data_IF_973706285532
#
_entry.id   IF_973706285532
#
_cell.length_a   1.000
_cell.length_b   1.000
_cell.length_c   1.000
_cell.angle_alpha   90.00
_cell.angle_beta   90.00
_cell.angle_gamma   90.00
#
_symmetry.space_group_name_H-M   'P 1'
#
loop_
_entity.id
_entity.type
_entity.pdbx_description
1 polymer ?
#
# COMPACT_ATOMS: atom_id res chain seq x y z
N UNK A 1 -11.69 11.56 -24.16
CA UNK A 1 -11.78 10.33 -23.55
C UNK A 1 -12.89 10.95 -22.31
N UNK A 2 -13.66 10.06 -21.95
CA UNK A 2 -14.74 10.29 -20.46
C UNK A 2 -14.20 9.88 -19.74
N UNK A 3 -14.13 10.69 -18.63
CA UNK A 3 -13.56 10.42 -17.27
C UNK A 3 -14.24 9.13 -16.77
N UNK A 4 -14.32 8.07 -16.23
CA UNK A 4 -14.53 6.86 -15.49
C UNK A 4 -15.67 7.62 -14.74
N UNK A 5 -17.09 6.87 -14.69
CA UNK A 5 -18.23 7.34 -13.33
C UNK A 5 -17.75 7.42 -12.46
N UNK A 6 -17.74 7.92 -11.60
CA UNK A 6 -17.42 7.64 -10.01
C UNK A 6 -17.79 6.13 -9.43
N UNK A 7 -18.68 5.86 -9.82
CA UNK A 7 -18.98 4.56 -9.82
C UNK A 7 -17.95 3.44 -10.40
N UNK A 8 -17.95 3.57 -11.41
CA UNK A 8 -16.75 2.40 -12.39
C UNK A 8 -15.18 2.77 -11.73
N UNK A 9 -14.98 3.79 -10.69
CA UNK A 9 -13.78 4.27 -10.21
C UNK A 9 -13.73 3.53 -8.85
N UNK A 10 -14.92 3.41 -8.13
CA UNK A 10 -15.07 3.00 -6.95
C UNK A 10 -15.46 1.46 -7.42
N UNK A 11 -15.84 0.93 -8.18
CA UNK A 11 -15.66 -0.74 -8.50
C UNK A 11 -14.64 -1.41 -8.69
N UNK A 12 -13.57 -0.13 -9.65
CA UNK A 12 -12.24 -0.84 -9.15
C UNK A 12 -11.11 -0.75 -8.17
N UNK A 13 -11.58 0.35 -7.46
CA UNK A 13 -11.11 0.29 -6.27
C UNK A 13 -11.31 -0.50 -5.29
N UNK A 14 -12.58 -1.39 -5.31
CA UNK A 14 -12.99 -2.34 -4.75
C UNK A 14 -12.44 -3.90 -5.47
N UNK A 15 -12.39 -3.64 -6.69
CA UNK A 15 -12.30 -5.15 -6.66
C UNK A 15 -10.31 -5.23 -6.87
N UNK A 16 -10.00 -3.93 -7.01
CA UNK A 16 -8.17 -4.08 -6.46
C UNK A 16 -8.44 -4.28 -4.98
N UNK A 17 -8.50 -3.82 -4.60
CA UNK A 17 -8.80 -4.08 -2.55
C UNK A 17 -8.82 -5.45 -2.81
N UNK A 18 -9.77 -6.43 -3.43
CA UNK A 18 -10.25 -7.59 -2.78
C UNK A 18 -9.26 -8.55 -3.70
N UNK A 19 -8.59 -8.10 -4.43
CA UNK A 19 -7.44 -8.78 -5.12
C UNK A 19 -6.14 -8.59 -4.18
N UNK A 20 -5.72 -7.50 -3.64
CA UNK A 20 -4.73 -7.21 -2.83
C UNK A 20 -4.38 -8.55 -1.77
N UNK A 21 -5.91 -8.30 -1.21
CA UNK A 21 -6.30 -9.24 0.43
C UNK A 21 -6.40 -10.40 0.01
N UNK A 22 -6.75 -10.93 -1.24
CA UNK A 22 -6.34 -12.52 -1.69
C UNK A 22 -5.56 -12.54 -2.00
N UNK A 23 -4.30 -12.29 -2.36
CA UNK A 23 -2.70 -12.30 -2.63
C UNK A 23 -2.09 -12.03 -1.84
N UNK A 24 -2.75 -11.32 -0.50
CA UNK A 24 -1.69 -11.30 0.93
C UNK A 24 -2.48 -12.73 1.69
N UNK A 25 -3.66 -13.71 1.28
CA UNK A 25 -3.82 -14.49 2.26
C UNK A 25 -3.28 -15.64 1.22
N UNK A 26 -3.10 -15.59 0.18
CA UNK A 26 -2.21 -16.63 -0.39
C UNK A 26 -0.73 -16.68 -0.18
N UNK A 27 -0.64 -15.51 0.13
CA UNK A 27 1.13 -15.69 0.61
C UNK A 27 1.44 -16.35 1.92
N UNK A 28 0.65 -16.62 2.39
CA UNK A 28 0.57 -17.56 3.55
C UNK A 28 1.06 -19.02 3.52
N UNK A 29 0.62 -19.29 2.35
CA UNK A 29 0.25 -21.14 1.70
C UNK A 29 1.39 -20.90 0.91
N UNK A 30 2.17 -20.18 0.43
CA UNK A 30 3.59 -20.88 -0.17
C UNK A 30 4.82 -21.07 0.97
N UNK A 31 5.15 -22.09 0.32
CA UNK A 31 6.77 -22.33 0.77
C UNK A 31 7.78 -21.73 0.26
N UNK A 32 7.54 -21.12 0.01
CA UNK A 32 9.05 -20.11 -1.32
C UNK A 32 9.87 -18.62 0.11
N UNK A 33 8.96 -18.96 1.19
CA UNK A 33 9.96 -17.44 2.19
C UNK A 33 9.04 -16.30 1.54
N UNK A 34 8.51 -15.43 2.61
CA UNK A 34 7.84 -14.17 2.58
C UNK A 34 8.42 -13.02 1.39
N UNK A 35 9.79 -13.24 1.82
CA UNK A 35 10.55 -12.52 1.04
C UNK A 35 10.88 -12.61 -0.56
N UNK A 36 10.79 -13.68 -0.86
CA UNK A 36 10.92 -14.58 -2.40
C UNK A 36 9.68 -14.07 -2.74
N UNK A 37 8.79 -14.36 -1.94
CA UNK A 37 7.47 -13.65 -2.35
C UNK A 37 7.41 -12.47 -2.74
N UNK A 38 8.12 -11.61 -1.94
CA UNK A 38 7.97 -10.06 -1.92
C UNK A 38 8.53 -9.68 -3.76
N UNK A 39 9.48 -10.22 -3.57
CA UNK A 39 10.15 -10.14 -4.56
C UNK A 39 10.16 -10.34 -6.20
N UNK A 40 9.38 -11.59 -6.45
CA UNK A 40 8.54 -12.49 -7.50
C UNK A 40 7.47 -11.22 -7.75
N UNK A 41 6.60 -10.73 -6.48
CA UNK A 41 5.34 -10.17 -6.62
C UNK A 41 5.88 -8.74 -7.91
N UNK A 42 6.99 -7.91 -7.29
CA UNK A 42 7.38 -7.05 -7.80
C UNK A 42 7.76 -7.25 -9.34
N UNK A 43 8.72 -8.06 -9.51
CA UNK A 43 9.67 -8.89 -10.49
C UNK A 43 8.19 -9.20 -11.67
N UNK A 44 7.24 -9.62 -11.66
CA UNK A 44 6.19 -10.00 -12.37
C UNK A 44 5.20 -9.21 -12.55
N UNK A 45 5.32 -7.72 -11.93
CA UNK A 45 4.46 -6.70 -12.20
C UNK A 45 5.10 -5.87 -12.97
N UNK A 46 6.65 -5.60 -13.09
CA UNK A 46 7.09 -4.88 -14.16
C UNK A 46 7.27 -5.20 -15.82
N UNK A 47 7.12 -6.46 -15.82
CA UNK A 47 6.48 -6.32 -17.31
C UNK A 47 5.34 -5.98 -17.92
N UNK A 48 4.62 -6.18 -17.21
CA UNK A 48 3.05 -5.70 -17.37
C UNK A 48 2.85 -4.46 -17.25
N UNK A 49 3.28 -3.71 -16.40
CA UNK A 49 3.65 -2.23 -15.90
C UNK A 49 4.02 -1.32 -17.24
N UNK A 50 5.69 -2.34 -17.92
CA UNK A 50 6.06 -1.59 -19.23
C UNK A 50 4.84 -1.73 -19.98
N UNK A 51 4.63 -2.52 -20.41
CA UNK A 51 3.46 -2.67 -21.53
C UNK A 51 2.49 -1.63 -21.56
N UNK A 52 1.80 -1.43 -20.40
CA UNK A 52 0.77 -0.46 -19.79
C UNK A 52 1.14 0.54 -20.75
N UNK A 53 2.28 1.09 -19.84
CA UNK A 53 3.05 2.15 -20.40
C UNK A 53 3.52 2.46 -21.56
N UNK A 54 4.07 1.32 -22.67
CA UNK A 54 4.69 1.14 -23.50
C UNK A 54 3.49 1.32 -24.59
N UNK A 55 1.81 0.88 -24.35
CA UNK A 55 0.41 0.91 -24.91
C UNK A 55 -0.25 2.24 -24.67
N UNK A 56 -0.02 3.07 -23.72
CA UNK A 56 -0.35 4.27 -23.31
C UNK A 56 0.32 5.69 -23.80
N UNK A 57 1.72 4.84 -23.80
CA UNK A 57 2.52 5.49 -25.00
C UNK A 57 2.53 5.91 -26.11
N UNK A 58 2.02 5.11 -26.73
CA UNK A 58 1.21 4.75 -27.98
C UNK A 58 0.18 5.53 -28.87
N UNK A 59 -0.88 5.78 -27.38
CA UNK A 59 -2.12 5.98 -27.77
C UNK A 59 -2.28 7.80 -27.18
N UNK A 60 -1.33 8.01 -26.41
CA UNK A 60 -1.16 9.88 -26.51
C UNK A 60 -0.21 10.45 -27.12
N UNK A 61 -0.47 10.80 -28.28
CA UNK A 61 0.25 11.69 -29.30
C UNK A 61 1.04 13.02 -28.78
N UNK A 62 1.02 13.09 -27.46
CA UNK A 62 1.85 14.29 -26.80
C UNK A 62 3.38 13.57 -26.42
N UNK A 63 4.33 14.60 -27.19
CA UNK A 63 5.51 14.95 -26.97
C UNK A 63 6.07 14.42 -25.45
N UNK A 64 6.83 13.25 -25.18
CA UNK A 64 7.37 12.84 -24.22
C UNK A 64 8.46 14.19 -23.64
N UNK A 65 7.99 14.36 -22.69
CA UNK A 65 8.69 15.40 -21.66
C UNK A 65 9.71 15.16 -20.80
N UNK A 66 10.42 15.44 -21.57
CA UNK A 66 11.93 14.98 -20.52
C UNK A 66 11.88 14.96 -19.38
N UNK A 67 12.30 14.01 -18.55
CA UNK A 67 11.90 14.08 -17.10
C UNK A 67 13.31 15.35 -16.65
N UNK A 68 13.03 15.71 -15.84
CA UNK A 68 13.79 16.63 -15.30
C UNK A 68 15.08 15.96 -14.18
N UNK A 69 16.17 16.58 -13.65
CA UNK A 69 16.94 15.71 -12.47
C UNK A 69 16.29 15.93 -11.14
N UNK A 70 15.20 16.85 -10.90
CA UNK A 70 14.33 17.10 -10.19
C UNK A 70 13.22 16.01 -10.14
N UNK A 71 12.73 15.77 -11.31
CA UNK A 71 11.79 14.40 -11.00
C UNK A 71 12.34 13.30 -10.82
N UNK A 72 13.44 13.05 -11.30
CA UNK A 72 14.38 11.75 -11.02
C UNK A 72 14.68 11.46 -9.90
N UNK A 73 15.00 12.63 -8.99
CA UNK A 73 15.24 12.50 -7.31
C UNK A 73 14.03 12.69 -6.75
N UNK A 74 12.48 12.69 -7.45
CA UNK A 74 11.62 12.38 -6.54
C UNK A 74 10.85 10.96 -7.02
N UNK A 75 10.97 10.63 -8.00
CA UNK A 75 10.94 9.32 -8.39
C UNK A 75 12.01 8.31 -7.85
N UNK A 76 13.21 8.79 -7.69
CA UNK A 76 14.08 7.65 -6.72
C UNK A 76 13.72 7.39 -5.24
N UNK A 77 13.75 8.30 -4.63
CA UNK A 77 12.85 8.40 -3.29
C UNK A 77 11.49 7.97 -3.44
N UNK A 78 10.79 8.08 -3.96
CA UNK A 78 9.55 7.69 -3.98
C UNK A 78 9.58 6.01 -4.04
N UNK A 79 10.90 5.24 -5.18
CA UNK A 79 10.99 3.83 -4.98
C UNK A 79 11.67 3.46 -4.02
N UNK A 80 12.72 4.12 -3.17
CA UNK A 80 12.88 3.91 -2.21
C UNK A 80 11.76 4.04 -0.94
N UNK A 81 11.60 4.50 -1.03
CA UNK A 81 10.15 4.37 0.01
C UNK A 81 9.18 3.25 -0.28
N UNK A 82 9.15 2.89 -0.95
CA UNK A 82 8.01 2.25 -1.44
C UNK A 82 8.73 0.64 -1.23
N UNK A 83 9.80 0.68 -1.57
CA UNK A 83 10.73 -0.49 -1.33
C UNK A 83 10.93 -0.81 -0.15
N UNK A 84 11.07 0.35 0.98
CA UNK A 84 10.86 0.22 2.70
C UNK A 84 9.85 -0.35 3.17
N UNK A 85 8.86 -0.15 2.54
CA UNK A 85 7.21 -0.23 2.68
C UNK A 85 7.30 -1.77 2.68
N UNK A 86 7.75 -2.34 1.28
CA UNK A 86 7.73 -3.55 1.02
C UNK A 86 8.49 -5.00 2.02
N UNK A 87 9.54 -4.26 2.71
CA UNK A 87 10.55 -5.05 3.14
C UNK A 87 10.14 -5.20 4.81
N UNK A 88 9.55 -3.79 5.21
CA UNK A 88 9.10 -3.66 6.78
C UNK A 88 7.93 -4.67 6.88
N UNK A 89 6.66 -4.12 5.60
CA UNK A 89 5.50 -4.96 5.81
C UNK A 89 5.94 -6.53 5.47
N UNK A 90 6.45 -7.20 4.59
CA UNK A 90 7.08 -8.54 5.06
C UNK A 90 7.45 -8.56 6.31
N UNK A 91 8.80 -8.02 6.71
CA UNK A 91 9.36 -8.43 7.76
C UNK A 91 8.00 -8.51 9.23
N UNK A 92 6.74 -7.45 8.96
CA UNK A 92 6.09 -7.32 10.26
C UNK A 92 5.40 -8.69 9.88
N UNK A 93 4.68 -9.33 9.04
CA UNK A 93 4.19 -10.44 8.31
C UNK A 93 4.97 -11.88 8.93
N UNK A 94 6.53 -11.95 8.77
CA UNK A 94 6.72 -12.79 9.51
C UNK A 94 6.93 -13.04 11.29
N UNK A 95 7.10 -11.66 12.01
CA UNK A 95 6.98 -11.32 12.99
C UNK A 95 5.86 -11.05 14.15
N UNK A 96 4.83 -10.96 13.19
CA UNK A 96 3.79 -10.84 14.35
C UNK A 96 2.32 -11.44 13.06
N UNK A 97 1.20 -11.27 14.14
CA UNK A 97 0.04 -11.96 13.89
C UNK A 97 -0.19 -11.10 12.60
N UNK A 98 -0.92 -12.10 11.23
CA UNK A 98 -1.57 -11.15 10.53
C UNK A 98 -2.72 -10.04 10.75
N UNK A 99 -3.11 -10.44 11.62
CA UNK A 99 -4.18 -9.41 12.39
C UNK A 99 -3.32 -8.06 12.79
N UNK A 100 -2.69 -8.28 13.40
CA UNK A 100 -1.87 -7.27 14.22
C UNK A 100 -0.83 -6.33 12.98
N UNK A 101 -0.23 -7.25 11.53
CA UNK A 101 0.25 -6.37 10.39
C UNK A 101 -0.38 -5.55 10.05
N UNK A 102 -1.50 -6.42 10.10
CA UNK A 102 -3.10 -5.76 8.63
C UNK A 102 -3.90 -4.55 9.80
N UNK A 103 -3.47 -4.52 10.70
CA UNK A 103 -3.85 -3.21 11.96
C UNK A 103 -2.81 -2.28 11.43
N UNK A 104 -1.83 -2.53 11.49
CA UNK A 104 -0.59 -1.91 11.67
C UNK A 104 -0.51 -1.21 10.67
N UNK A 105 -0.62 -2.09 9.44
CA UNK A 105 -0.62 -1.28 7.92
C UNK A 105 -1.69 -0.29 7.80
N UNK A 106 -2.62 -0.88 8.13
CA UNK A 106 -4.31 0.27 8.43
C UNK A 106 -4.31 1.40 8.74
N UNK A 107 -3.17 1.62 9.78
CA UNK A 107 -2.56 2.64 10.07
C UNK A 107 -1.54 3.75 9.50
N UNK A 108 -1.13 3.32 8.32
CA UNK A 108 -0.75 3.76 7.47
C UNK A 108 -1.27 5.15 6.57
N UNK A 109 -3.05 4.42 6.64
CA UNK A 109 -3.81 5.07 5.65
C UNK A 109 -4.10 6.54 7.42
N UNK A 110 -3.87 6.20 8.48
CA UNK A 110 -4.06 8.02 9.04
C UNK A 110 -2.64 8.68 8.98
N UNK A 111 -1.20 8.38 8.96
CA UNK A 111 -0.37 9.07 8.24
C UNK A 111 -0.27 9.79 7.29
N UNK A 112 -0.64 9.57 5.85
CA UNK A 112 -1.03 10.44 4.51
C UNK A 112 -2.00 11.65 4.82
N UNK A 113 -3.29 11.39 5.30
CA UNK A 113 -3.86 12.69 5.49
C UNK A 113 -3.46 13.81 6.70
N UNK A 114 -2.32 13.18 7.71
CA UNK A 114 -1.90 14.27 8.21
C UNK A 114 -0.72 14.72 8.28
N UNK A 115 0.21 13.98 7.05
CA UNK A 115 1.08 14.55 6.53
C UNK A 115 0.58 16.28 5.46
N UNK A 116 -0.42 15.48 4.46
CA UNK A 116 -1.56 16.40 4.09
C UNK A 116 -1.93 17.34 4.44
N UNK A 117 -2.36 17.07 5.72
CA UNK A 117 -2.76 18.52 6.33
C UNK A 117 -1.95 19.23 7.02
N UNK A 118 -0.82 18.58 7.72
CA UNK A 118 -0.21 19.66 8.29
C UNK A 118 1.17 20.22 7.23
N UNK A 119 1.58 19.28 6.14
CA UNK A 119 2.56 20.21 5.30
C UNK A 119 2.06 20.78 4.31
N UNK A 120 0.82 19.89 3.32
CA UNK A 120 -0.01 20.57 1.90
C UNK A 120 -0.83 21.17 2.74
N UNK A 121 -0.96 21.80 3.74
CA UNK A 121 -2.24 22.55 4.64
C UNK A 121 -3.94 22.12 3.86
N UNK A 122 -4.38 20.97 3.19
CA UNK A 122 -5.14 20.26 2.84
C UNK A 122 -6.31 20.34 4.13
N UNK A 123 -7.55 20.70 3.86
CA UNK A 123 -8.56 20.32 4.96
C UNK A 123 -9.44 18.69 4.51
N UNK A 124 -9.16 18.75 5.49
CA UNK A 124 -9.64 16.96 5.62
C UNK A 124 -11.27 16.94 5.12
N UNK A 125 -11.84 16.10 5.05
CA UNK A 125 -13.42 16.07 4.65
C UNK A 125 -13.94 15.47 5.79
N UNK A 126 -15.07 15.96 6.52
CA UNK A 126 -15.80 15.48 7.81
C UNK A 126 -16.39 13.67 6.90
N UNK A 127 -16.60 13.76 6.11
CA UNK A 127 -16.84 12.28 5.27
C UNK A 127 -15.53 11.06 5.37
N UNK A 128 -14.30 11.94 4.63
CA UNK A 128 -13.31 11.23 4.92
C UNK A 128 -12.91 10.64 6.22
N UNK A 129 -13.31 11.88 7.80
CA UNK A 129 -12.67 11.74 8.37
C UNK A 129 -13.62 10.58 9.17
N UNK A 130 -15.29 10.30 8.79
CA UNK A 130 -15.90 9.23 9.04
C UNK A 130 -15.39 7.88 8.90
N UNK A 131 -15.31 8.02 7.37
CA UNK A 131 -14.76 6.68 6.56
C UNK A 131 -13.25 6.20 7.85
N UNK A 132 -12.38 7.22 7.68
CA UNK A 132 -11.17 6.38 8.22
C UNK A 132 -11.24 6.32 9.93
N UNK A 133 -12.02 6.79 10.54
CA UNK A 133 -12.78 5.78 12.00
C UNK A 133 -13.48 5.21 11.60
N UNK A 134 -14.52 4.35 10.62
CA UNK A 134 -14.79 3.27 10.42
C UNK A 134 -13.84 2.03 10.01
N UNK A 135 -12.53 2.66 9.48
CA UNK A 135 -12.07 1.43 9.09
C UNK A 135 -11.10 1.20 10.26
N UNK A 136 -10.56 2.33 11.10
CA UNK A 136 -10.00 1.63 12.23
C UNK A 136 -10.87 1.13 13.30
N UNK A 137 -11.87 1.24 13.22
CA UNK A 137 -12.53 0.27 14.12
C UNK A 137 -12.94 -0.78 13.39
N UNK A 138 -13.31 -0.84 12.22
CA UNK A 138 -13.51 -2.59 11.35
C UNK A 138 -11.74 -3.22 11.81
N UNK A 139 -10.75 -2.14 11.56
CA UNK A 139 -9.53 -3.14 11.76
C UNK A 139 -8.93 -3.61 13.29
N UNK A 140 -9.41 -2.73 13.94
CA UNK A 140 -9.48 -3.15 15.58
C UNK A 140 -10.29 -3.96 15.98
N UNK A 141 -11.63 -4.47 15.54
CA UNK A 141 -12.30 -5.65 16.01
C UNK A 141 -11.71 -7.21 15.15
N UNK A 142 -11.25 -6.71 13.81
CA UNK A 142 -10.34 -7.90 13.11
C UNK A 142 -9.09 -8.30 13.88
N UNK A 143 -8.16 -7.61 14.39
CA UNK A 143 -7.34 -7.78 15.59
C UNK A 143 -7.90 -8.06 16.82
N UNK A 144 -8.82 -7.55 17.64
CA UNK A 144 -9.52 -8.21 18.89
C UNK A 144 -9.64 -9.69 18.95
N UNK A 145 -10.27 -10.46 18.07
CA UNK A 145 -10.46 -11.93 17.40
C UNK A 145 -9.54 -12.58 16.73
N UNK A 146 -8.48 -12.18 17.15
CA UNK A 146 -7.24 -12.89 16.68
C UNK A 146 -5.86 -12.41 18.28
N UNK A 147 -5.98 -12.25 18.99
CA UNK A 147 -5.34 -11.77 19.99
C UNK A 147 -4.53 -12.96 20.45
N UNK A 148 -5.87 -14.23 20.46
CA UNK A 148 -5.02 -15.45 21.35
C UNK A 148 -4.38 -16.22 20.89
N UNK A 149 -3.48 -15.89 19.60
CA UNK A 149 -2.38 -16.84 18.72
C UNK A 149 -0.85 -16.83 18.57
N UNK A 150 -0.20 -16.16 20.22
CA UNK A 150 0.77 -16.61 21.01
C UNK A 150 1.84 -15.83 19.92
N UNK A 151 2.15 -15.14 19.19
CA UNK A 151 2.94 -14.99 18.12
C UNK A 151 3.51 -13.67 17.97
N UNK A 152 2.63 -12.55 18.36
CA UNK A 152 2.83 -11.33 18.59
C UNK A 152 4.35 -10.95 19.58
N UNK A 153 5.34 -10.31 18.46
CA UNK A 153 6.50 -9.55 18.77
C UNK A 153 6.76 -8.16 18.65
N UNK A 154 6.90 -7.75 19.51
CA UNK A 154 6.81 -6.35 19.78
C UNK A 154 8.05 -6.03 18.40
N UNK A 155 8.79 -6.63 17.61
CA UNK A 155 9.73 -6.64 16.55
C UNK A 155 8.87 -6.23 15.58
N UNK A 156 7.67 -7.28 15.36
CA UNK A 156 7.06 -7.14 14.28
C UNK A 156 5.90 -5.82 14.34
N UNK A 157 5.83 -5.83 15.59
CA UNK A 157 4.97 -4.62 15.04
C UNK A 157 5.55 -3.12 15.07
N UNK A 158 7.20 -2.91 15.44
CA UNK A 158 7.92 -2.30 14.77
C UNK A 158 7.74 -2.00 13.45
N UNK A 159 7.85 -3.19 12.69
CA UNK A 159 8.05 -3.04 11.57
C UNK A 159 6.83 -3.05 11.02
N UNK A 160 5.48 -2.88 11.23
CA UNK A 160 4.59 -2.68 10.61
C UNK A 160 4.02 -1.26 11.35
N UNK A 161 4.83 -0.88 12.08
CA UNK A 161 4.72 0.72 12.13
C UNK A 161 5.67 1.79 10.94
N UNK A 162 6.66 1.47 10.76
CA UNK A 162 7.66 1.38 9.68
C UNK A 162 7.38 1.04 8.49
N UNK A 163 6.43 0.00 8.38
CA UNK A 163 5.72 0.28 6.85
C UNK A 163 4.93 1.30 6.55
N UNK A 164 3.92 1.36 7.77
CA UNK A 164 3.25 2.80 7.74
C UNK A 164 4.01 4.33 7.24
N UNK A 165 4.77 4.37 7.99
CA UNK A 165 6.01 5.58 7.56
C UNK A 165 6.44 5.60 6.45
N UNK A 166 6.82 4.57 5.97
CA UNK A 166 7.82 4.16 4.21
C UNK A 166 6.29 4.76 3.46
N UNK A 167 5.27 4.40 3.58
CA UNK A 167 4.16 4.00 2.17
C UNK A 167 4.04 5.83 2.38
N UNK A 168 4.12 6.62 3.58
CA UNK A 168 3.81 8.32 2.99
C UNK A 168 4.66 8.86 2.45
N UNK A 169 6.04 8.18 2.63
CA UNK A 169 7.05 9.28 1.86
C UNK A 169 7.46 9.04 0.20
#
# INVERSE_FOLDING_TARGET
MTSPSETSAALAVAVGALILGATTAALREIDVGITAAGFWRVALALPILFLIAALSARSQRRPRARVTRAQWRLLVIAGACFAGDLVFWHLSLVNTSLGNATFLATLSSLWVPLVAFFFLKQALSKRFGLGLICALLGSGILVSAHLDTGTSSWLGDVYGVLTGFFFTG
#
